data_IF_958180726352
#
_entry.id   IF_958180726352
#
_cell.length_a   1.000
_cell.length_b   1.000
_cell.length_c   1.000
_cell.angle_alpha   90.00
_cell.angle_beta   90.00
_cell.angle_gamma   90.00
#
_symmetry.space_group_name_H-M   'P 1'
#
loop_
_entity.id
_entity.type
_entity.pdbx_description
1 polymer ?
#
# COMPACT_ATOMS: atom_id res chain seq x y z
N UNK A 1 14.80 -27.19 -26.15
CA UNK A 1 14.56 -26.75 -24.62
C UNK A 1 15.02 -25.05 -23.90
N UNK A 2 15.58 -24.11 -24.64
CA UNK A 2 16.01 -23.15 -24.16
C UNK A 2 14.73 -22.26 -24.49
N UNK A 3 14.02 -22.74 -25.81
CA UNK A 3 13.05 -21.69 -26.02
C UNK A 3 11.63 -21.65 -25.12
N UNK A 4 11.36 -22.84 -24.56
CA UNK A 4 10.45 -23.01 -23.59
C UNK A 4 10.35 -22.61 -22.50
N UNK A 5 11.93 -22.24 -22.36
CA UNK A 5 12.07 -21.83 -20.57
C UNK A 5 12.23 -20.45 -20.47
N UNK A 6 12.35 -19.34 -21.79
CA UNK A 6 11.86 -18.54 -22.30
C UNK A 6 10.73 -17.95 -21.82
N UNK A 7 9.92 -18.80 -22.85
CA UNK A 7 8.27 -18.57 -22.36
C UNK A 7 7.62 -18.91 -21.04
N UNK A 8 8.36 -19.64 -20.37
CA UNK A 8 8.11 -19.75 -18.96
C UNK A 8 8.44 -18.82 -18.21
N UNK A 9 9.38 -18.22 -18.09
CA UNK A 9 9.57 -17.19 -17.54
C UNK A 9 8.67 -15.98 -17.86
N UNK A 10 8.49 -15.59 -19.02
CA UNK A 10 7.64 -14.11 -19.74
C UNK A 10 6.13 -14.93 -19.18
N UNK A 11 5.76 -15.86 -19.28
CA UNK A 11 4.31 -16.33 -18.60
C UNK A 11 4.61 -16.45 -16.77
N UNK A 12 5.83 -17.07 -15.93
CA UNK A 12 5.59 -16.64 -14.97
C UNK A 12 5.89 -15.10 -14.30
N UNK A 13 6.65 -14.11 -14.84
CA UNK A 13 6.22 -13.06 -15.17
C UNK A 13 5.00 -11.92 -15.14
N UNK A 14 4.13 -12.34 -16.29
CA UNK A 14 2.79 -12.23 -16.40
C UNK A 14 1.97 -12.84 -15.18
N UNK A 15 2.21 -13.83 -15.07
CA UNK A 15 1.21 -14.20 -13.25
C UNK A 15 1.89 -13.53 -12.31
N UNK A 16 2.76 -12.97 -11.94
CA UNK A 16 3.13 -12.07 -10.54
C UNK A 16 2.55 -10.62 -11.28
N UNK A 17 2.61 -10.13 -12.03
CA UNK A 17 1.51 -9.37 -12.47
C UNK A 17 -0.12 -9.23 -12.34
N UNK A 18 -0.57 -10.49 -12.87
CA UNK A 18 -1.70 -10.51 -12.76
C UNK A 18 -2.67 -11.01 -11.78
N UNK A 19 -2.02 -10.83 -10.43
CA UNK A 19 -2.70 -11.65 -9.10
C UNK A 19 -2.66 -10.64 -8.00
N UNK A 20 -1.80 -9.75 -8.13
CA UNK A 20 -1.63 -8.38 -7.15
C UNK A 20 -1.88 -7.46 -7.83
N UNK A 21 -2.42 -6.74 -6.37
CA UNK A 21 -3.84 -5.37 -6.21
C UNK A 21 -2.48 -4.36 -7.05
N UNK A 22 -2.81 -3.77 -7.58
CA UNK A 22 -1.61 -2.75 -8.17
C UNK A 22 -1.42 -2.00 -7.13
N UNK A 23 -0.09 -0.92 -6.90
CA UNK A 23 0.11 -0.09 -6.05
C UNK A 23 -0.83 1.09 -6.36
N UNK A 24 -0.63 0.91 -7.56
CA UNK A 24 -1.59 2.56 -8.57
C UNK A 24 -2.63 2.69 -8.50
N UNK A 25 -2.96 1.42 -8.53
CA UNK A 25 -5.19 1.26 -8.37
C UNK A 25 -4.97 1.50 -6.72
N UNK A 26 -4.62 1.14 -5.72
CA UNK A 26 -5.05 1.51 -4.18
C UNK A 26 -4.88 2.70 -4.10
N UNK A 27 -3.75 3.43 -4.54
CA UNK A 27 -3.50 4.91 -4.37
C UNK A 27 -4.39 5.74 -5.58
N UNK A 28 -5.10 5.11 -6.48
CA UNK A 28 -5.99 6.08 -6.91
C UNK A 28 -7.25 5.83 -6.42
N UNK A 29 -7.98 4.85 -5.88
CA UNK A 29 -8.78 4.71 -5.06
C UNK A 29 -8.88 5.42 -3.93
N UNK A 30 -7.92 5.46 -2.77
CA UNK A 30 -7.44 6.60 -1.84
C UNK A 30 -7.60 8.03 -2.26
N UNK A 31 -7.21 8.21 -3.72
CA UNK A 31 -7.31 9.71 -4.11
C UNK A 31 -8.41 10.28 -4.27
N UNK A 32 -9.80 8.98 -4.88
CA UNK A 32 -10.75 9.43 -5.22
C UNK A 32 -11.60 9.78 -4.16
N UNK A 33 -11.41 8.76 -2.71
CA UNK A 33 -12.11 8.54 -1.93
C UNK A 33 -10.96 8.12 -0.56
N UNK A 34 -10.71 9.28 0.11
CA UNK A 34 -9.78 9.08 1.36
C UNK A 34 -10.83 8.36 2.68
N UNK A 35 -11.88 8.27 2.79
CA UNK A 35 -12.65 7.17 3.19
C UNK A 35 -12.64 5.64 3.01
N UNK A 36 -11.88 5.43 1.53
CA UNK A 36 -11.75 3.91 1.34
C UNK A 36 -10.29 3.36 1.95
N UNK A 37 -10.62 2.88 3.18
CA UNK A 37 -10.08 2.55 4.32
C UNK A 37 -9.36 1.19 4.19
N UNK A 38 -9.99 0.44 3.18
CA UNK A 38 -9.96 -1.16 2.66
C UNK A 38 -8.79 -1.41 1.62
N UNK A 39 -8.60 0.55 0.47
CA UNK A 39 -7.61 0.24 -0.12
C UNK A 39 -6.25 0.99 0.57
N UNK A 40 -6.69 1.84 1.67
CA UNK A 40 -5.73 2.36 2.37
C UNK A 40 -4.89 0.81 3.19
N UNK A 41 -5.56 0.05 4.10
CA UNK A 41 -5.10 -0.97 4.68
C UNK A 41 -4.33 -1.69 3.80
N UNK A 42 -5.01 -2.37 2.64
CA UNK A 42 -3.93 -3.09 1.56
C UNK A 42 -2.87 -2.20 1.10
N UNK A 43 -2.70 -1.03 0.72
CA UNK A 43 -1.60 -0.38 0.53
C UNK A 43 -0.45 -0.12 1.56
N UNK A 44 -0.77 0.33 2.72
CA UNK A 44 0.34 0.14 4.24
C UNK A 44 0.45 -1.46 4.44
N UNK A 45 -0.03 -2.62 3.87
CA UNK A 45 0.45 -3.86 4.46
C UNK A 45 1.62 -3.81 3.51
N UNK A 46 1.17 -3.08 1.69
CA UNK A 46 2.55 -3.46 0.88
C UNK A 46 3.71 -2.47 1.52
N UNK A 47 3.50 -1.59 1.94
CA UNK A 47 4.46 -0.72 2.57
C UNK A 47 5.48 -1.35 3.69
N UNK A 48 4.61 -1.91 4.56
CA UNK A 48 5.16 -3.02 5.83
C UNK A 48 6.07 -3.79 5.21
N UNK A 49 5.39 -4.59 3.84
CA UNK A 49 6.04 -5.74 3.60
C UNK A 49 7.84 -5.43 2.89
N UNK A 50 7.27 -4.14 2.70
CA UNK A 50 8.70 -3.91 1.58
C UNK A 50 9.21 -2.91 3.05
N UNK A 51 9.28 -2.90 3.87
CA UNK A 51 9.86 -2.03 4.81
C UNK A 51 10.10 -0.58 4.60
N UNK A 52 9.10 0.09 3.85
CA UNK A 52 9.21 1.05 3.09
C UNK A 52 7.96 2.30 4.22
N UNK A 53 8.41 2.50 5.28
CA UNK A 53 7.69 2.61 6.41
C UNK A 53 7.62 4.41 6.29
N UNK A 54 8.46 4.72 5.20
CA UNK A 54 8.37 6.70 5.23
C UNK A 54 6.83 6.73 4.47
N UNK A 55 6.84 5.48 3.01
CA UNK A 55 5.70 5.23 1.89
C UNK A 55 4.49 5.62 3.59
N UNK A 56 4.29 4.34 3.89
CA UNK A 56 3.14 3.99 5.23
C UNK A 56 3.04 5.61 5.91
N UNK A 57 3.91 5.81 6.73
CA UNK A 57 3.63 7.43 7.08
C UNK A 57 3.44 8.37 6.37
N UNK A 58 3.52 8.65 5.32
CA UNK A 58 3.81 9.84 3.74
C UNK A 58 2.10 9.58 3.95
N UNK A 59 1.18 8.19 3.66
CA UNK A 59 0.13 7.75 3.37
C UNK A 59 -0.90 8.16 4.42
N UNK A 60 -0.15 7.83 5.41
CA UNK A 60 -1.71 8.20 6.60
C UNK A 60 -1.63 9.45 6.86
N UNK A 61 -0.38 10.09 6.71
CA UNK A 61 -0.70 11.83 7.12
C UNK A 61 -1.34 12.05 5.47
N UNK A 62 -0.95 11.47 4.59
CA UNK A 62 -2.09 12.29 3.71
C UNK A 62 -3.71 11.90 3.87
N UNK A 63 -3.71 11.11 4.12
CA UNK A 63 -5.12 10.54 4.43
C UNK A 63 -6.19 11.45 5.34
N UNK A 64 -5.33 11.72 6.44
CA UNK A 64 -5.69 12.26 7.71
C UNK A 64 -6.44 13.63 7.21
N UNK A 65 -5.13 14.10 6.39
CA UNK A 65 -5.52 15.85 6.08
C UNK A 65 -6.54 16.09 5.11
N UNK A 66 -7.12 14.86 4.82
CA UNK A 66 -8.21 14.74 3.15
C UNK A 66 -9.32 14.60 3.92
N UNK A 67 -9.38 13.95 5.45
CA UNK A 67 -10.79 13.18 5.55
C UNK A 67 -11.23 14.21 6.42
N UNK A 68 -11.89 14.74 6.09
CA UNK A 68 -13.34 15.94 7.10
C UNK A 68 -13.48 15.68 8.73
N UNK A 69 -13.89 14.12 8.41
CA UNK A 69 -14.49 13.87 9.95
C UNK A 69 -13.43 12.64 10.17
N UNK A 70 -12.19 12.11 10.84
CA UNK A 70 -11.55 10.90 11.21
C UNK A 70 -12.48 9.74 11.83
N UNK A 71 -12.71 9.23 11.12
CA UNK A 71 -13.35 7.68 11.85
C UNK A 71 -12.47 7.33 12.74
N UNK A 72 -12.78 6.14 13.58
CA UNK A 72 -12.03 5.77 14.79
C UNK A 72 -11.11 4.32 14.19
N UNK A 73 -11.96 3.67 13.07
CA UNK A 73 -11.23 2.96 12.05
C UNK A 73 -9.57 3.65 11.73
N UNK A 74 -9.18 4.80 11.21
CA UNK A 74 -7.90 5.14 11.54
C UNK A 74 -6.85 5.05 12.23
N UNK A 75 -7.15 5.13 13.91
CA UNK A 75 -6.58 4.95 14.74
C UNK A 75 -5.24 3.55 14.82
N UNK A 76 -5.76 2.84 14.52
CA UNK A 76 -4.63 1.49 14.27
C UNK A 76 -3.77 1.92 13.25
N UNK A 77 -3.69 2.79 12.05
CA UNK A 77 -2.67 3.21 11.13
C UNK A 77 -2.53 4.40 11.56
N UNK A 78 -2.35 5.20 12.48
CA UNK A 78 -2.15 6.31 13.13
C UNK A 78 -1.17 6.38 13.87
N UNK A 79 -1.82 5.08 15.01
CA UNK A 79 -0.62 4.67 15.74
C UNK A 79 0.57 3.80 15.52
N UNK A 80 0.41 2.98 14.49
CA UNK A 80 1.76 2.13 13.27
C UNK A 80 2.50 3.52 13.22
N UNK A 81 1.91 4.55 12.25
CA UNK A 81 2.75 5.36 11.85
C UNK A 81 3.73 5.84 12.32
N UNK A 82 3.09 6.31 13.81
CA UNK A 82 3.65 7.27 14.92
C UNK A 82 4.66 6.32 15.74
N UNK A 83 4.48 4.89 15.62
CA UNK A 83 6.01 3.73 16.08
C UNK A 83 6.99 3.95 15.08
N UNK A 84 6.12 3.45 13.61
CA UNK A 84 7.77 4.01 12.91
C UNK A 84 8.22 5.23 12.77
N UNK A 85 7.32 6.27 13.01
CA UNK A 85 8.51 7.78 13.39
C UNK A 85 9.14 7.55 14.66
N UNK A 86 8.64 7.16 15.66
CA UNK A 86 9.16 7.59 16.63
C UNK A 86 10.59 6.35 17.02
N UNK A 87 10.96 4.97 15.63
CA UNK A 87 11.35 4.45 16.13
C UNK A 87 12.99 4.55 14.95
N UNK A 88 12.32 5.71 14.00
CA UNK A 88 13.80 6.16 13.05
C UNK A 88 14.51 7.43 13.44
N UNK A 89 13.66 7.99 14.95
CA UNK A 89 14.40 9.09 16.07
C UNK A 89 15.70 8.55 17.04
#
# INVERSE_FOLDING_TARGET
>A
MKKIFIILLICFSLFAYANGVDVETLKQSIENDPGDYESLSKLLEIYEDEEDYYAYIDTVISVINRVEEPEARLLPFVLQAARYASEQY
#
